data_IF_284788836526
#
_entry.id   IF_284788836526
#
_cell.length_a   1.000
_cell.length_b   1.000
_cell.length_c   1.000
_cell.angle_alpha   90.00
_cell.angle_beta   90.00
_cell.angle_gamma   90.00
#
_symmetry.space_group_name_H-M   'P 1'
#
loop_
_entity.id
_entity.type
_entity.pdbx_description
1 polymer ?
#
# COMPACT_ATOMS: atom_id res chain seq x y z
N UNK A 1 -28.22 21.12 -44.76
CA UNK A 1 -28.29 20.12 -45.73
C UNK A 1 -27.95 18.44 -45.43
N UNK A 2 -28.10 17.92 -46.12
CA UNK A 2 -27.91 16.67 -46.21
C UNK A 2 -26.32 16.17 -45.62
N UNK A 3 -26.02 17.03 -46.07
CA UNK A 3 -24.41 17.04 -45.37
C UNK A 3 -24.32 17.21 -44.44
N UNK A 4 -25.22 18.16 -43.86
CA UNK A 4 -25.12 18.79 -42.35
C UNK A 4 -25.29 17.70 -41.51
N UNK A 5 -26.30 17.03 -41.90
CA UNK A 5 -27.13 15.84 -41.28
C UNK A 5 -26.37 14.87 -41.22
N UNK A 6 -25.88 14.31 -41.88
CA UNK A 6 -24.67 13.15 -42.02
C UNK A 6 -23.44 13.89 -40.55
N UNK A 7 -22.97 14.67 -41.04
CA UNK A 7 -22.21 15.01 -40.04
C UNK A 7 -22.39 15.15 -38.49
N UNK A 8 -23.38 15.86 -38.03
CA UNK A 8 -23.91 15.74 -36.92
C UNK A 8 -24.31 14.46 -36.32
N UNK A 9 -24.78 13.71 -37.47
CA UNK A 9 -25.02 12.01 -36.76
C UNK A 9 -23.55 11.65 -36.52
N UNK A 10 -22.53 11.60 -37.07
CA UNK A 10 -21.29 10.97 -37.27
C UNK A 10 -20.83 11.66 -35.75
N UNK A 11 -20.77 12.77 -35.47
CA UNK A 11 -20.29 13.42 -33.81
C UNK A 11 -21.29 12.79 -32.73
N UNK A 12 -22.67 12.56 -33.22
CA UNK A 12 -23.15 12.12 -32.02
C UNK A 12 -22.99 11.02 -31.90
N UNK A 13 -22.67 9.68 -32.56
CA UNK A 13 -22.00 8.63 -32.59
C UNK A 13 -20.62 8.63 -31.69
N UNK A 14 -19.91 9.41 -32.05
CA UNK A 14 -18.45 9.56 -31.86
C UNK A 14 -18.74 10.14 -30.29
N UNK A 15 -19.68 10.93 -30.15
CA UNK A 15 -19.99 10.90 -28.59
C UNK A 15 -20.65 10.17 -27.69
N UNK A 16 -21.20 9.46 -28.26
CA UNK A 16 -21.76 8.09 -27.67
C UNK A 16 -20.78 7.05 -27.15
N UNK A 17 -19.78 7.09 -28.01
CA UNK A 17 -18.49 6.06 -27.64
C UNK A 17 -17.85 6.75 -26.58
N UNK A 18 -17.80 8.17 -26.60
CA UNK A 18 -16.51 8.70 -26.04
C UNK A 18 -17.09 7.99 -24.59
N UNK A 19 -18.45 8.83 -24.38
CA UNK A 19 -19.31 8.35 -23.01
C UNK A 19 -19.23 7.03 -22.55
N UNK A 20 -19.35 5.82 -23.59
CA UNK A 20 -18.65 4.84 -22.72
C UNK A 20 -17.00 4.47 -22.44
N UNK A 21 -16.74 5.08 -23.17
CA UNK A 21 -15.02 5.07 -22.85
C UNK A 21 -14.63 5.45 -21.29
N UNK A 22 -15.38 6.82 -21.31
CA UNK A 22 -15.74 7.61 -20.14
C UNK A 22 -16.22 7.05 -19.30
N UNK A 23 -17.17 6.15 -19.32
CA UNK A 23 -18.14 4.70 -17.75
C UNK A 23 -16.58 3.90 -17.90
N UNK A 24 -16.12 3.44 -18.33
CA UNK A 24 -15.19 2.50 -18.81
C UNK A 24 -13.92 2.72 -17.57
N UNK A 25 -13.42 3.78 -18.14
CA UNK A 25 -12.52 4.60 -17.45
C UNK A 25 -12.55 5.26 -16.31
N UNK A 26 -14.20 5.56 -15.44
CA UNK A 26 -14.45 5.72 -14.26
C UNK A 26 -14.61 4.30 -13.12
N UNK A 27 -14.90 3.80 -14.16
CA UNK A 27 -14.95 2.04 -13.57
C UNK A 27 -13.50 1.34 -13.15
N UNK A 28 -12.62 2.08 -13.84
CA UNK A 28 -11.32 1.24 -13.92
C UNK A 28 -10.81 2.16 -13.10
N UNK A 29 -10.98 3.58 -12.72
CA UNK A 29 -9.95 4.40 -12.08
C UNK A 29 -10.68 3.60 -10.35
N UNK A 30 -12.36 3.85 -10.34
CA UNK A 30 -12.36 3.26 -9.25
C UNK A 30 -11.87 1.79 -8.94
N UNK A 31 -11.84 1.10 -9.46
CA UNK A 31 -10.94 -0.35 -8.96
C UNK A 31 -9.53 0.10 -8.72
N UNK A 32 -9.24 1.15 -9.56
CA UNK A 32 -7.72 1.25 -8.68
C UNK A 32 -7.46 2.52 -7.07
N UNK A 33 -8.77 2.90 -6.96
CA UNK A 33 -8.91 3.55 -5.57
C UNK A 33 -9.34 2.40 -4.90
N UNK A 34 -9.56 1.06 -5.32
CA UNK A 34 -10.59 0.07 -3.99
C UNK A 34 -9.06 -0.62 -3.85
N UNK A 35 -7.88 -0.75 -4.96
CA UNK A 35 -7.31 -1.52 -4.75
C UNK A 35 -5.70 -0.96 -3.93
N UNK A 36 -5.62 0.24 -4.19
CA UNK A 36 -4.73 1.35 -3.29
C UNK A 36 -4.77 1.41 -1.68
N UNK A 37 -6.33 1.39 -1.56
CA UNK A 37 -6.89 1.65 -0.27
C UNK A 37 -6.59 -0.17 0.42
N UNK A 38 -6.37 -0.68 -0.29
CA UNK A 38 -6.27 -2.19 0.00
C UNK A 38 -4.81 -2.29 0.49
N UNK A 39 -4.05 -1.52 -0.42
CA UNK A 39 -2.75 -1.82 -0.21
C UNK A 39 -1.91 -1.14 0.54
N UNK A 40 -3.06 0.20 1.15
CA UNK A 40 -2.54 0.83 2.25
C UNK A 40 -2.95 0.45 3.66
N UNK A 41 -3.83 -0.26 3.82
CA UNK A 41 -4.13 -1.46 4.56
C UNK A 41 -3.62 -2.61 5.10
N UNK A 42 -2.95 -3.03 4.29
CA UNK A 42 -1.83 -3.98 4.58
C UNK A 42 -0.26 -3.28 4.55
N UNK A 43 -0.34 -1.96 3.81
CA UNK A 43 0.70 -1.38 4.95
C UNK A 43 0.75 -0.90 5.84
N UNK A 44 -0.21 -0.64 6.95
CA UNK A 44 -0.65 -0.12 8.43
C UNK A 44 -0.36 -1.64 8.80
N UNK A 45 -0.93 -2.05 8.16
CA UNK A 45 -0.87 -3.66 9.06
C UNK A 45 1.02 -4.14 9.55
N UNK A 46 1.14 -3.94 8.39
CA UNK A 46 2.62 -4.62 8.48
C UNK A 46 3.59 -3.52 9.21
N UNK A 47 3.18 -2.19 9.12
CA UNK A 47 3.86 -1.26 10.24
C UNK A 47 3.57 -1.65 11.69
N UNK A 48 2.37 -1.65 11.82
CA UNK A 48 2.24 -2.13 13.35
C UNK A 48 2.88 -3.58 13.75
N UNK A 49 3.03 -4.47 12.87
CA UNK A 49 3.79 -5.66 13.16
C UNK A 49 5.03 -5.62 13.67
N UNK A 50 5.77 -4.55 12.62
CA UNK A 50 6.87 -3.84 12.83
C UNK A 50 7.18 -3.41 14.16
N UNK A 51 6.44 -2.13 14.49
CA UNK A 51 6.03 -2.19 15.96
C UNK A 51 6.29 -2.64 16.77
N UNK A 52 5.46 -3.52 16.90
CA UNK A 52 5.02 -4.71 18.27
C UNK A 52 6.49 -5.84 18.15
N UNK A 53 6.90 -5.97 17.10
CA UNK A 53 8.55 -6.77 16.96
C UNK A 53 9.44 -5.33 18.12
N UNK A 54 9.70 -4.37 17.58
CA UNK A 54 10.96 -3.65 18.19
C UNK A 54 10.79 -3.30 19.69
N UNK A 55 9.39 -3.27 20.22
CA UNK A 55 8.84 -3.48 21.58
C UNK A 55 9.35 -4.85 22.16
N UNK A 56 8.89 -6.23 21.47
CA UNK A 56 9.58 -7.19 22.31
C UNK A 56 10.72 -6.86 21.75
N UNK A 57 11.60 -6.58 21.21
CA UNK A 57 12.82 -6.85 21.42
C UNK A 57 13.48 -5.97 22.57
N UNK A 58 12.51 -4.81 22.56
CA UNK A 58 12.82 -3.72 23.84
C UNK A 58 13.07 -3.97 24.78
N UNK A 59 11.87 -5.45 25.20
CA UNK A 59 11.86 -6.09 26.47
C UNK A 59 12.67 -6.73 26.85
N UNK A 60 13.06 -7.77 25.64
CA UNK A 60 14.02 -8.86 26.05
C UNK A 60 15.42 -7.93 26.44
N UNK A 61 15.99 -7.19 25.77
CA UNK A 61 17.04 -6.34 25.92
C UNK A 61 17.33 -5.87 27.37
N UNK A 62 15.58 -5.17 27.52
CA UNK A 62 15.52 -5.12 29.53
C UNK A 62 15.83 -6.11 30.10
N UNK A 63 14.98 -7.04 30.27
CA UNK A 63 15.30 -8.17 30.43
C UNK A 63 16.76 -8.75 31.12
N UNK A 64 17.27 -8.94 29.88
CA UNK A 64 18.52 -9.86 30.04
C UNK A 64 19.40 -8.41 30.19
N UNK A 65 19.44 -7.28 29.85
CA UNK A 65 20.53 -6.32 31.00
C UNK A 65 20.30 -6.37 32.72
N UNK A 66 19.02 -6.43 33.08
CA UNK A 66 18.73 -6.57 34.03
C UNK A 66 19.04 -7.52 35.08
N UNK A 67 19.32 -8.70 33.98
CA UNK A 67 19.34 -10.32 34.81
C UNK A 67 20.47 -11.01 34.75
N UNK A 68 21.13 -10.19 33.42
CA UNK A 68 22.39 -10.80 33.44
C UNK A 68 23.42 -10.30 34.26
N UNK A 69 25.03 -10.60 34.24
CA UNK A 69 26.08 -9.80 33.85
C UNK A 69 26.37 -9.13 32.91
N UNK A 70 26.58 -8.10 33.32
CA UNK A 70 27.16 -7.33 31.92
C UNK A 70 28.08 -7.79 30.90
N UNK A 71 29.33 -8.80 31.14
CA UNK A 71 29.83 -9.82 30.39
C UNK A 71 29.51 -10.48 29.49
N UNK A 72 28.22 -11.04 30.12
CA UNK A 72 27.89 -12.18 29.33
C UNK A 72 26.66 -11.19 28.16
N UNK A 73 26.07 -10.32 29.22
CA UNK A 73 25.44 -9.26 28.16
C UNK A 73 25.89 -8.84 27.19
N UNK A 74 26.77 -8.43 27.14
CA UNK A 74 27.82 -8.05 25.77
C UNK A 74 27.93 -8.58 25.07
N UNK A 75 28.60 -10.41 25.57
CA UNK A 75 28.83 -11.69 24.49
C UNK A 75 27.71 -11.62 23.76
N UNK A 76 26.73 -11.95 24.23
CA UNK A 76 25.41 -12.08 23.75
C UNK A 76 24.90 -11.13 22.56
N UNK A 77 25.12 -9.70 22.96
CA UNK A 77 25.16 -8.85 22.09
C UNK A 77 25.77 -8.89 20.63
N UNK A 78 27.17 -9.54 21.17
CA UNK A 78 28.51 -9.10 19.70
C UNK A 78 28.13 -10.15 18.86
N UNK A 79 26.62 -11.75 19.75
CA UNK A 79 27.48 -12.91 18.50
C UNK A 79 25.80 -12.52 18.11
N UNK A 80 24.90 -11.27 18.52
CA UNK A 80 23.93 -11.26 17.52
C UNK A 80 23.92 -10.53 16.66
N UNK A 81 23.79 -9.35 16.11
CA UNK A 81 23.89 -8.85 15.36
C UNK A 81 24.46 -8.58 13.82
N UNK A 82 25.69 -9.38 13.48
CA UNK A 82 26.28 -8.99 13.13
C UNK A 82 25.81 -9.50 11.34
N UNK A 83 24.23 -10.16 11.92
CA UNK A 83 23.88 -10.45 10.30
C UNK A 83 22.55 -9.30 9.82
#
# INVERSE_FOLDING_TARGET
TQQSSQQYKQMLQQEQQNIQMLQQMLNHEQHAVHTIQQALQGHEAAIQKCQQIVNVCNQLQQEVSGHMPAPMANANVSSFPQT
#
